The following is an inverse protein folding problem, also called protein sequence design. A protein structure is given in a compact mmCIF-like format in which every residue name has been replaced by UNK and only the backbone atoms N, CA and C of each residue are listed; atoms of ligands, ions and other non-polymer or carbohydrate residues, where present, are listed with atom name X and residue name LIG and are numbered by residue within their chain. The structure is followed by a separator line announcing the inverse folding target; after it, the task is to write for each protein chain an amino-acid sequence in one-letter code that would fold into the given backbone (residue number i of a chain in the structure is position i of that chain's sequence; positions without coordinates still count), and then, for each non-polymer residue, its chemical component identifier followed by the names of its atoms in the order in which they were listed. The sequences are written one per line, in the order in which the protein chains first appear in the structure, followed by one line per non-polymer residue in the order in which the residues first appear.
data_IF_282455736646
#
_entry.id   IF_282455736646
#
_cell.length_a   1.000
_cell.length_b   1.000
_cell.length_c   1.000
_cell.angle_alpha   90.00
_cell.angle_beta   90.00
_cell.angle_gamma   90.00
#
_symmetry.space_group_name_H-M   'P 1'
#
loop_
_entity.id
_entity.type
_entity.pdbx_description
1 polymer ?
#
# COMPACT_ATOMS: atom_id res chain seq x y z
N UNK A 1 11.13 -10.59 4.43
CA UNK A 1 9.46 -9.64 4.36
C UNK A 1 8.90 -9.76 3.01
N UNK A 2 7.63 -9.94 3.39
CA UNK A 2 7.13 -9.90 1.91
C UNK A 2 6.38 -8.70 1.77
N UNK A 3 6.33 -7.46 0.78
CA UNK A 3 5.74 -6.45 0.45
C UNK A 3 4.89 -6.65 -0.86
N UNK A 4 4.07 -5.77 -0.52
CA UNK A 4 3.03 -5.13 -1.85
C UNK A 4 3.15 -3.59 -1.67
N UNK A 5 3.24 -3.20 -3.04
CA UNK A 5 3.62 -2.04 -3.46
C UNK A 5 2.18 -1.21 -4.40
N UNK A 6 1.83 -0.59 -4.03
CA UNK A 6 0.67 -0.03 -4.47
C UNK A 6 0.58 1.93 -4.57
N UNK A 7 0.52 2.04 -5.88
CA UNK A 7 0.73 3.63 -6.30
C UNK A 7 0.23 3.76 -8.11
N UNK A 8 -0.65 4.62 -8.13
CA UNK A 8 -1.27 5.11 -9.69
C UNK A 8 -0.12 5.86 -10.42
N UNK A 9 0.74 6.26 -9.53
CA UNK A 9 1.90 6.83 -10.22
C UNK A 9 2.99 5.65 -10.79
N UNK A 10 2.94 5.28 -11.76
CA UNK A 10 3.87 4.12 -12.46
C UNK A 10 5.25 4.38 -12.11
N UNK A 11 6.13 5.59 -11.70
CA UNK A 11 7.16 6.12 -12.02
C UNK A 11 7.38 5.78 -10.17
N UNK A 12 6.51 6.13 -9.63
CA UNK A 12 6.89 6.02 -8.40
C UNK A 12 6.74 4.55 -7.53
N UNK A 13 5.88 3.89 -8.46
CA UNK A 13 5.75 2.12 -8.05
C UNK A 13 6.68 2.06 -8.58
N UNK A 14 7.67 2.05 -9.73
CA UNK A 14 8.58 1.41 -10.31
C UNK A 14 10.11 1.65 -9.11
N UNK A 15 9.94 3.11 -8.72
CA UNK A 15 10.99 3.59 -7.92
C UNK A 15 10.62 2.91 -6.65
N UNK A 16 9.99 2.62 -5.97
CA UNK A 16 9.81 2.15 -4.84
C UNK A 16 9.72 0.58 -5.05
N UNK A 17 9.35 0.15 -5.64
CA UNK A 17 10.37 -1.16 -6.38
C UNK A 17 11.39 -1.63 -6.50
N UNK A 18 12.16 -0.32 -7.09
CA UNK A 18 13.63 -1.03 -7.37
C UNK A 18 14.50 -0.92 -5.91
N UNK A 19 14.38 0.54 -4.77
CA UNK A 19 14.63 0.93 -3.96
C UNK A 19 14.28 -0.31 -2.94
N UNK A 20 13.50 -0.76 -2.55
CA UNK A 20 13.17 -2.13 -1.92
C UNK A 20 13.25 -3.65 -2.26
N UNK A 21 13.08 -3.57 -3.42
CA UNK A 21 14.52 -4.73 -4.10
C UNK A 21 15.88 -5.03 -3.84
N UNK A 22 16.51 -3.95 -3.61
CA UNK A 22 17.81 -3.84 -3.11
C UNK A 22 17.87 -4.34 -2.36
N UNK A 23 16.91 -4.62 -1.07
CA UNK A 23 17.33 -4.78 0.11
C UNK A 23 16.96 -6.72 0.24
N UNK A 24 18.04 -7.13 0.31
CA UNK A 24 17.79 -9.10 0.24
C UNK A 24 16.86 -9.31 1.66
N UNK A 25 16.72 -8.22 2.59
CA UNK A 25 15.16 -8.99 3.50
C UNK A 25 14.03 -8.71 3.07
N UNK A 26 14.03 -7.91 1.82
CA UNK A 26 12.53 -7.36 1.26
C UNK A 26 12.28 -7.91 0.21
N UNK A 27 11.27 -8.83 -0.02
CA UNK A 27 11.09 -9.33 -1.32
C UNK A 27 9.55 -8.78 -1.66
N UNK A 28 9.66 -7.72 -2.59
CA UNK A 28 8.25 -7.41 -3.51
C UNK A 28 7.68 -8.29 -4.00
N UNK A 29 6.82 -8.79 -3.85
CA UNK A 29 5.54 -9.74 -4.25
C UNK A 29 4.49 -9.34 -5.02
N UNK A 30 3.89 -8.38 -5.44
CA UNK A 30 3.23 -7.51 -5.95
C UNK A 30 3.30 -6.22 -5.88
N UNK A 31 2.78 -5.60 -7.34
CA UNK A 31 2.97 -4.40 -7.33
C UNK A 31 1.08 -3.82 -8.00
N UNK A 32 0.48 -3.00 -7.84
CA UNK A 32 -0.50 -2.45 -8.04
C UNK A 32 -1.17 -1.01 -8.28
N UNK A 33 -1.83 -0.26 -9.13
CA UNK A 33 -2.15 0.86 -9.30
C UNK A 33 -3.67 1.56 -8.85
N UNK A 34 -4.00 1.00 -8.42
CA UNK A 34 -4.65 1.50 -7.44
C UNK A 34 -5.66 0.58 -6.20
N UNK A 35 -6.78 1.30 -5.46
CA UNK A 35 -7.04 0.40 -4.08
C UNK A 35 -7.48 -0.95 -4.62
N UNK A 36 -8.60 -0.97 -5.53
CA UNK A 36 -9.00 -2.34 -5.74
C UNK A 36 -7.67 -3.42 -6.27
N UNK A 37 -6.99 -3.08 -7.13
CA UNK A 37 -6.11 -3.80 -7.00
C UNK A 37 -4.95 -4.75 -5.66
N UNK A 38 -5.19 -3.37 -4.55
CA UNK A 38 -4.14 -3.43 -3.49
C UNK A 38 -5.18 -4.69 -2.49
N UNK A 39 -6.43 -4.79 -2.44
CA UNK A 39 -7.03 -5.34 -1.82
C UNK A 39 -6.93 -6.83 -2.30
N UNK A 40 -6.74 -7.07 -3.61
CA UNK A 40 -6.95 -8.38 -4.48
C UNK A 40 -5.92 -9.05 -4.39
N UNK A 41 -4.43 -8.40 -4.44
CA UNK A 41 -3.15 -8.46 -4.06
C UNK A 41 -3.37 -9.10 -2.82
N UNK A 42 -3.31 -8.51 -1.85
CA UNK A 42 -3.48 -8.64 -0.08
C UNK A 42 -4.28 -10.39 0.11
N UNK A 43 -5.41 -10.35 -0.85
CA UNK A 43 -6.29 -11.42 -0.60
C UNK A 43 -4.94 -12.71 -1.42
N UNK A 44 -4.49 -12.40 -1.65
CA UNK A 44 -3.92 -13.63 -3.37
C UNK A 44 -2.48 -13.54 -2.33
N UNK A 45 -1.94 -12.74 -1.87
CA UNK A 45 0.10 -12.78 -1.30
C UNK A 45 0.04 -13.10 0.10
N UNK A 46 -1.06 -12.26 0.53
CA UNK A 46 -0.91 -11.94 2.12
C UNK A 46 0.44 -11.42 2.55
N UNK A 47 0.89 -10.72 2.23
CA UNK A 47 1.58 -9.97 2.35
C UNK A 47 2.38 -9.58 3.73
N UNK A 48 3.26 -9.17 4.02
CA UNK A 48 3.63 -8.95 6.23
C UNK A 48 3.58 -7.29 6.36
N UNK A 49 3.52 -6.36 4.73
CA UNK A 49 3.49 -5.28 4.47
C UNK A 49 2.71 -4.74 3.07
N UNK A 50 2.07 -3.51 3.42
CA UNK A 50 1.04 -2.69 2.24
C UNK A 50 1.94 -1.44 2.02
N UNK A 51 2.58 -1.10 1.18
CA UNK A 51 3.18 0.07 1.32
C UNK A 51 2.15 0.65 0.08
N UNK A 52 1.59 1.95 0.20
CA UNK A 52 -0.02 2.15 -0.35
C UNK A 52 -0.01 3.78 -0.23
N UNK A 53 -0.02 4.14 -1.90
CA UNK A 53 -0.35 5.93 -1.78
C UNK A 53 -2.06 6.11 -1.26
N UNK A 54 -1.89 7.21 -0.59
CA UNK A 54 -3.40 7.39 -0.24
C UNK A 54 -4.28 7.79 -1.40
N UNK A 55 -3.78 8.84 -2.27
CA UNK A 55 -4.42 9.23 -3.29
C UNK A 55 -4.46 8.28 -4.79
N UNK A 56 -5.56 7.66 -4.84
CA UNK A 56 -5.67 6.97 -6.42
C UNK A 56 -7.00 6.64 -6.58
N UNK A 57 -7.29 6.73 -8.11
CA UNK A 57 -8.17 7.15 -8.98
C UNK A 57 -9.42 6.66 -8.77
N UNK A 58 -9.07 4.87 -8.54
CA UNK A 58 -10.20 4.19 -8.63
C UNK A 58 -10.84 3.70 -7.60
N UNK A 59 -9.81 3.66 -5.88
CA UNK A 59 -10.03 3.49 -4.74
C UNK A 59 -9.04 3.86 -3.63
N UNK A 60 -9.57 5.01 -3.52
CA UNK A 60 -7.98 5.77 -2.20
C UNK A 60 -7.28 4.62 -1.53
N UNK A 61 -6.31 4.88 -0.90
CA UNK A 61 -5.41 4.07 -0.61
C UNK A 61 -6.05 3.81 1.21
N UNK A 62 -6.48 4.73 1.67
CA UNK A 62 -7.07 5.21 3.02
C UNK A 62 -8.72 3.81 2.75
N UNK A 63 -9.39 3.57 1.69
CA UNK A 63 -11.01 3.22 1.28
C UNK A 63 -10.12 1.58 1.34
N UNK A 64 -9.01 1.45 0.68
CA UNK A 64 -8.44 0.33 0.73
C UNK A 64 -7.96 -0.50 2.01
N UNK A 65 -7.25 0.49 2.51
CA UNK A 65 -6.77 0.01 4.14
C UNK A 65 -7.97 -0.45 5.02
N UNK A 66 -9.09 0.22 4.71
CA UNK A 66 -10.06 -0.01 5.42
C UNK A 66 -10.56 -1.54 5.27
N UNK A 67 -10.99 -1.55 4.23
CA UNK A 67 -11.24 -2.92 3.43
C UNK A 67 -10.44 -4.21 4.26
N UNK A 68 -8.84 -4.08 3.79
CA UNK A 68 -7.69 -4.84 4.29
C UNK A 68 -8.10 -5.01 5.71
N UNK A 69 -8.11 -4.37 6.45
CA UNK A 69 -8.08 -4.12 7.89
C UNK A 69 -9.39 -5.03 8.52
N UNK A 70 -10.90 -4.93 7.63
CA UNK A 70 -11.26 -5.47 7.83
C UNK A 70 -11.42 -7.12 7.57
N UNK A 71 -10.88 -7.48 6.85
CA UNK A 71 -10.48 -8.71 6.56
C UNK A 71 -9.20 -9.17 7.33
N UNK A 72 -8.07 -8.68 7.90
CA UNK A 72 -7.25 -8.97 8.65
C UNK A 72 -7.13 -7.74 9.49
N UNK A 73 -7.30 -7.69 10.72
CA UNK A 73 -7.10 -6.86 11.59
C UNK A 73 -5.72 -6.47 12.15
N UNK A 74 -4.41 -7.61 11.89
CA UNK A 74 -3.61 -7.45 12.21
C UNK A 74 -2.36 -7.11 11.05
N UNK A 75 -3.51 -6.80 9.69
CA UNK A 75 -2.76 -6.04 8.68
C UNK A 75 -1.77 -4.88 8.95
N UNK A 76 -0.67 -5.10 8.49
CA UNK A 76 0.23 -3.95 8.23
C UNK A 76 0.52 -2.90 6.87
N UNK A 77 0.02 -1.31 6.88
CA UNK A 77 -0.58 -1.09 5.92
C UNK A 77 0.27 0.53 6.49
N UNK A 78 1.48 0.49 5.83
CA UNK A 78 2.22 2.23 5.84
C UNK A 78 1.40 3.14 4.09
N UNK A 79 0.64 3.85 4.62
CA UNK A 79 0.10 4.72 3.62
C UNK A 79 0.94 5.89 3.23
N UNK A 80 1.38 6.38 2.05
CA UNK A 80 2.18 7.43 1.62
C UNK A 80 1.38 8.54 1.10
N UNK A 81 1.72 9.62 1.37
CA UNK A 81 1.24 11.09 1.71
C UNK A 81 2.68 12.24 0.84
N UNK A 82 1.64 12.99 0.36
CA UNK A 82 2.23 14.29 -0.25
C UNK A 82 2.33 15.50 1.26
N UNK A 83 2.59 16.34 1.14
CA UNK A 83 2.13 17.58 2.22
C UNK A 83 0.99 18.35 2.26
N UNK A 84 0.09 18.02 1.53
CA UNK A 84 -0.95 18.57 1.19
C UNK A 84 -1.66 17.41 2.47
N UNK A 85 -1.75 16.46 2.71
CA UNK A 85 -2.22 15.37 2.68
C UNK A 85 -2.28 14.93 4.35
N UNK A 86 -1.86 15.60 5.39
CA UNK A 86 -1.52 15.40 6.84
C UNK A 86 -2.69 15.27 7.57
N UNK A 87 -4.13 15.72 6.86
CA UNK A 87 -5.29 14.84 7.73
C UNK A 87 -5.60 13.44 7.24
N UNK A 88 -5.10 13.22 6.36
CA UNK A 88 -5.29 11.78 5.83
C UNK A 88 -4.29 10.46 6.89
N UNK A 89 -2.82 11.33 7.08
CA UNK A 89 -2.12 10.79 7.73
C UNK A 89 -3.00 10.17 9.30
N UNK A 90 -3.31 11.12 9.61
CA UNK A 90 -3.77 11.69 11.15
C UNK A 90 -4.83 10.39 11.35
N UNK A 91 -5.87 10.58 10.00
CA UNK A 91 -7.33 9.33 10.22
C UNK A 91 -6.49 8.19 9.51
N UNK A 92 -5.69 8.05 8.80
CA UNK A 92 -5.15 6.51 9.04
C UNK A 92 -4.45 5.76 10.24
N UNK A 93 -3.57 6.57 10.76
CA UNK A 93 -2.89 6.33 12.37
C UNK A 93 -4.16 5.82 12.87
N UNK A 94 -5.59 6.84 12.98
CA UNK A 94 -6.65 6.24 13.81
C UNK A 94 -7.65 5.42 13.64
N UNK A 95 -7.16 4.72 12.89
CA UNK A 95 -7.59 2.79 12.38
C UNK A 95 -7.08 1.99 13.11
#
# INVERSE_FOLDING_TARGET
MRVIVVDDDQLVEMSLTTILGSDEEIEVVGSGHDGSEAVALYQKEKPDVVLMDIQMQEMSGLAAAEEILTMDKAAKILLLTTFSDEEYIVKALGL
#
